data_IF_093874256569
#
_entry.id   IF_093874256569
#
_cell.length_a   1.000
_cell.length_b   1.000
_cell.length_c   1.000
_cell.angle_alpha   90.00
_cell.angle_beta   90.00
_cell.angle_gamma   90.00
#
_symmetry.space_group_name_H-M   'P 1'
#
loop_
_entity.id
_entity.type
_entity.pdbx_description
1 polymer ?
#
# COMPACT_ATOMS: atom_id res chain seq x y z
N UNK A 1 -21.15 -6.92 -22.90
CA UNK A 1 -20.05 -6.87 -21.55
C UNK A 1 -20.61 -6.74 -20.84
N UNK A 2 -21.09 -7.53 -19.42
CA UNK A 2 -21.62 -6.86 -18.36
C UNK A 2 -20.10 -6.31 -17.15
N UNK A 3 -20.19 -5.31 -17.23
CA UNK A 3 -18.80 -4.70 -15.80
C UNK A 3 -19.74 -5.22 -14.67
N UNK A 4 -19.18 -6.18 -14.36
CA UNK A 4 -18.49 -6.71 -12.89
C UNK A 4 -18.75 -5.43 -12.13
N UNK A 5 -19.24 -5.33 -10.84
CA UNK A 5 -19.22 -4.31 -9.95
C UNK A 5 -17.60 -4.17 -8.85
N UNK A 6 -16.99 -3.16 -9.33
CA UNK A 6 -14.91 -3.12 -8.40
C UNK A 6 -15.13 -4.05 -7.56
N UNK A 7 -16.48 -3.13 -6.32
CA UNK A 7 -16.73 -4.04 -5.39
C UNK A 7 -16.36 -5.65 -4.90
N UNK A 8 -16.62 -6.19 -5.79
CA UNK A 8 -16.88 -7.70 -5.53
C UNK A 8 -15.14 -8.06 -5.55
N UNK A 9 -14.22 -7.37 -6.09
CA UNK A 9 -13.40 -8.08 -6.92
C UNK A 9 -12.06 -7.41 -5.93
N UNK A 10 -11.91 -7.32 -4.68
CA UNK A 10 -11.12 -5.92 -4.09
C UNK A 10 -11.20 -5.81 -2.61
N UNK A 11 -10.68 -5.85 -1.79
CA UNK A 11 -10.71 -5.75 -0.24
C UNK A 11 -10.18 -4.58 -0.01
N UNK A 12 -10.77 -3.13 0.27
CA UNK A 12 -10.16 -1.82 0.47
C UNK A 12 -10.40 -1.93 2.00
N UNK A 13 -8.72 -1.95 2.56
CA UNK A 13 -8.56 -1.87 4.15
C UNK A 13 -7.44 -1.18 5.03
N UNK A 14 -7.16 -1.31 6.17
CA UNK A 14 -6.50 0.08 6.72
C UNK A 14 -5.22 -0.91 6.35
N UNK A 15 -3.87 -0.01 6.12
CA UNK A 15 -2.44 -0.77 6.73
C UNK A 15 -2.14 -1.02 7.58
N UNK A 16 -1.71 -2.45 7.98
CA UNK A 16 -1.35 -2.93 8.83
C UNK A 16 0.43 -2.98 9.01
N UNK A 17 1.27 -1.90 9.36
CA UNK A 17 3.13 -2.38 9.38
C UNK A 17 3.32 -3.63 9.38
N UNK A 18 2.83 -4.74 10.01
CA UNK A 18 3.33 -5.85 10.52
C UNK A 18 3.18 -6.92 9.89
N UNK A 19 1.94 -6.76 8.88
CA UNK A 19 1.71 -7.79 8.03
C UNK A 19 1.29 -7.31 6.80
N UNK A 20 1.54 -6.57 6.43
CA UNK A 20 1.38 -5.92 4.75
C UNK A 20 3.02 -5.05 4.50
N UNK A 21 4.11 -4.97 5.38
CA UNK A 21 5.54 -4.40 5.17
C UNK A 21 6.09 -4.82 3.79
N UNK A 22 6.13 -6.27 3.85
CA UNK A 22 6.85 -6.56 2.74
C UNK A 22 5.70 -6.51 0.85
N UNK A 23 4.41 -7.05 2.06
CA UNK A 23 3.99 -6.62 0.38
C UNK A 23 3.87 -5.58 -0.25
N UNK A 24 3.45 -4.69 0.64
CA UNK A 24 3.52 -2.79 0.31
C UNK A 24 4.58 -2.61 -0.72
N UNK A 25 6.26 -2.78 0.28
CA UNK A 25 7.51 -2.57 -0.06
C UNK A 25 7.08 -3.26 -2.12
N UNK A 26 7.26 -4.93 -1.92
CA UNK A 26 6.97 -5.56 -3.69
C UNK A 26 5.93 -4.32 -4.60
N UNK A 27 4.48 -4.37 -3.84
CA UNK A 27 3.72 -3.22 -5.02
C UNK A 27 4.63 -2.14 -5.21
N UNK A 28 5.55 -1.05 -4.35
CA UNK A 28 6.26 0.16 -4.49
C UNK A 28 7.06 -0.14 -5.73
N UNK A 29 8.14 -0.87 -5.54
CA UNK A 29 9.43 -1.21 -6.13
C UNK A 29 8.98 -2.01 -7.17
N UNK A 30 7.94 -2.30 -7.40
CA UNK A 30 7.35 -2.97 -9.06
C UNK A 30 6.79 -1.45 -9.97
N UNK A 31 6.03 -0.70 -9.34
CA UNK A 31 5.92 0.62 -9.20
C UNK A 31 6.89 1.82 -9.85
N UNK A 32 8.09 1.69 -9.23
CA UNK A 32 8.96 2.46 -9.34
C UNK A 32 10.07 1.79 -10.45
N UNK A 33 9.45 0.04 -10.34
CA UNK A 33 10.48 -0.25 -11.85
C UNK A 33 10.02 0.32 -13.49
N UNK A 34 8.41 0.38 -13.19
CA UNK A 34 8.01 0.86 -14.37
C UNK A 34 7.96 2.09 -14.48
N UNK A 35 7.62 3.00 -13.60
CA UNK A 35 7.35 4.39 -13.54
C UNK A 35 8.99 5.21 -13.83
N UNK A 36 9.90 5.15 -13.02
CA UNK A 36 11.32 5.21 -12.39
C UNK A 36 11.17 6.70 -12.54
N UNK A 37 10.29 6.88 -11.30
CA UNK A 37 10.18 8.61 -11.22
C UNK A 37 10.82 8.80 -9.68
N UNK A 38 11.76 7.96 -9.44
CA UNK A 38 13.10 8.09 -8.70
C UNK A 38 12.37 8.00 -7.09
N UNK A 39 11.40 7.10 -6.84
CA UNK A 39 10.89 7.04 -5.59
C UNK A 39 11.62 5.99 -4.86
N UNK A 40 11.84 6.17 -3.57
CA UNK A 40 13.19 5.49 -2.57
C UNK A 40 12.29 4.68 -2.06
N UNK A 41 11.62 3.20 -2.63
CA UNK A 41 11.07 2.11 -2.47
C UNK A 41 11.75 0.94 -1.66
N UNK A 42 12.08 1.43 -0.52
CA UNK A 42 12.64 0.84 0.74
C UNK A 42 12.06 0.68 1.83
N UNK A 43 12.45 -1.13 2.81
CA UNK A 43 11.95 -1.09 3.59
C UNK A 43 12.33 -0.17 4.96
N UNK A 44 13.70 0.46 4.93
CA UNK A 44 14.17 1.08 5.76
C UNK A 44 13.44 3.10 5.65
N UNK A 45 13.19 3.42 4.98
CA UNK A 45 12.43 4.32 4.44
C UNK A 45 10.84 4.36 4.83
N UNK A 46 10.20 2.85 4.10
CA UNK A 46 8.58 2.47 5.26
C UNK A 46 8.93 2.38 6.78
N UNK A 47 9.72 2.06 6.89
CA UNK A 47 9.79 2.07 8.41
C UNK A 47 9.86 3.63 9.08
N UNK A 48 10.86 4.41 8.69
CA UNK A 48 11.01 5.46 9.15
C UNK A 48 10.08 6.53 8.72
N UNK A 49 8.91 6.41 7.72
CA UNK A 49 7.82 6.91 7.98
C UNK A 49 6.75 7.01 8.93
N UNK A 50 6.92 5.73 9.41
CA UNK A 50 6.37 5.02 10.72
C UNK A 50 6.45 5.41 12.08
N UNK A 51 7.59 5.89 11.88
CA UNK A 51 8.21 6.94 13.01
C UNK A 51 8.12 8.68 13.28
N UNK A 52 7.32 8.53 12.20
CA UNK A 52 7.11 10.45 11.75
C UNK A 52 6.17 11.05 13.31
N UNK A 53 6.44 12.13 13.11
CA UNK A 53 5.54 12.71 14.39
C UNK A 53 3.80 12.90 13.84
N UNK A 54 3.29 12.31 14.85
CA UNK A 54 1.84 12.20 14.22
C UNK A 54 1.04 10.82 13.02
N UNK A 55 1.70 10.75 13.24
CA UNK A 55 1.86 9.99 11.98
C UNK A 55 1.40 8.39 12.32
N UNK A 56 0.33 8.10 11.85
CA UNK A 56 -0.78 6.75 12.90
C UNK A 56 -1.16 5.74 11.30
N UNK A 57 -0.06 5.14 11.18
CA UNK A 57 -0.70 4.09 9.97
C UNK A 57 -2.44 3.42 9.87
N UNK A 58 -2.24 2.83 10.95
CA UNK A 58 -3.82 2.58 10.91
C UNK A 58 -5.15 3.73 10.84
N UNK A 59 -4.70 4.78 10.29
CA UNK A 59 -5.99 6.11 10.52
C UNK A 59 -5.21 6.67 8.95
N UNK A 60 -3.49 6.96 8.62
CA UNK A 60 -3.27 7.73 7.27
C UNK A 60 -2.59 7.06 6.74
N UNK A 61 -3.00 5.32 6.66
CA UNK A 61 -2.61 4.67 5.31
C UNK A 61 -3.78 3.69 5.19
N UNK A 62 -3.92 3.06 3.73
CA UNK A 62 -4.78 2.12 3.17
C UNK A 62 -4.49 1.52 2.45
N UNK A 63 -4.66 -0.09 2.19
CA UNK A 63 -4.18 -0.89 0.88
C UNK A 63 -5.28 -1.18 0.51
N UNK A 64 -5.21 -1.77 -0.85
CA UNK A 64 -6.13 -2.32 -1.63
C UNK A 64 -5.36 -4.02 -2.09
N UNK A 65 -6.31 -4.66 -1.35
CA UNK A 65 -6.06 -6.41 -1.94
C UNK A 65 -6.51 -7.14 -2.46
N UNK A 66 -5.48 -7.90 -3.71
CA UNK A 66 -6.99 -8.27 -4.67
C UNK A 66 -7.82 -9.93 -4.23
N UNK A 67 -8.91 -9.63 -4.68
CA UNK A 67 -9.57 -10.91 -3.86
C UNK A 67 -8.89 -12.45 -4.75
N UNK A 68 -8.82 -13.62 -3.44
CA UNK A 68 -8.79 -14.39 -3.86
C UNK A 68 -7.50 -14.74 -3.83
N UNK A 69 -6.68 -14.03 -3.41
CA UNK A 69 -5.18 -13.80 -3.33
C UNK A 69 -4.88 -13.29 -1.84
N UNK A 70 -4.41 -13.87 -0.91
CA UNK A 70 -4.06 -13.49 0.27
C UNK A 70 -2.97 -12.73 0.49
N UNK A 71 -2.97 -11.66 0.74
CA UNK A 71 -2.02 -10.62 1.19
C UNK A 71 -0.97 -10.24 -0.57
N UNK A 72 -1.77 -10.33 -1.69
CA UNK A 72 -1.51 -9.39 -2.65
C UNK A 72 -2.35 -8.07 -2.63
N UNK A 73 -0.80 -7.24 -2.61
CA UNK A 73 -1.69 -5.66 -2.54
C UNK A 73 -1.30 -4.91 -3.84
N UNK A 74 -2.24 -4.31 -4.42
CA UNK A 74 -2.58 -4.25 -5.65
C UNK A 74 -2.80 -2.60 -5.61
N UNK A 75 -2.67 -2.01 -4.58
CA UNK A 75 -2.73 -0.52 -4.11
C UNK A 75 -2.91 0.20 -2.86
N UNK A 76 -2.00 1.35 -2.57
CA UNK A 76 -1.46 1.77 -1.69
C UNK A 76 -2.56 3.64 -1.36
N UNK A 77 -2.61 3.91 -0.50
CA UNK A 77 -2.55 5.64 -0.11
C UNK A 77 -2.29 5.67 1.30
N UNK A 78 -1.76 7.31 1.24
CA UNK A 78 -1.25 7.94 2.57
C UNK A 78 -1.63 8.95 2.54
N UNK A 79 -2.62 9.56 3.49
CA UNK A 79 -2.70 10.77 3.42
C UNK A 79 -2.07 11.70 4.84
N UNK A 80 -1.03 12.21 4.65
CA UNK A 80 -0.01 12.38 5.48
C UNK A 80 -0.68 14.22 5.40
N UNK A 81 -0.53 14.91 6.31
CA UNK A 81 -0.33 16.30 6.55
C UNK A 81 1.00 16.61 6.85
N UNK A 82 1.62 16.96 5.52
CA UNK A 82 3.08 17.78 6.07
C UNK A 82 3.28 18.97 6.25
#
# INVERSE_FOLDING_TARGET
>A
MQEEPLEQQYVFRRYMPVEDMFHLLTLLTSIEFYDHDGDNASEATLSEQLTWPNHHSEQDCWVIEASGFSHTLIGYCSVFAL
#
